data_IF_121203053311
#
_entry.id   IF_121203053311
#
_cell.length_a   1.000
_cell.length_b   1.000
_cell.length_c   1.000
_cell.angle_alpha   90.00
_cell.angle_beta   90.00
_cell.angle_gamma   90.00
#
_symmetry.space_group_name_H-M   'P 1'
#
loop_
_entity.id
_entity.type
_entity.pdbx_description
1 polymer ?
#
# COMPACT_ATOMS: atom_id res chain seq x y z
N UNK A 1 4.40 16.21 22.91
CA UNK A 1 5.18 15.68 21.71
C UNK A 1 3.91 15.75 20.22
N UNK A 2 4.64 15.94 18.65
CA UNK A 2 3.51 15.80 18.16
C UNK A 2 3.06 14.29 17.89
N UNK A 3 1.80 14.01 17.55
CA UNK A 3 1.32 13.09 17.45
C UNK A 3 1.75 12.02 15.79
N UNK A 4 2.45 11.41 16.15
CA UNK A 4 2.81 10.59 14.93
C UNK A 4 1.91 9.97 13.79
N UNK A 5 1.72 9.59 12.67
CA UNK A 5 0.61 9.02 11.65
C UNK A 5 1.26 8.52 10.77
N UNK A 6 1.15 7.28 10.43
CA UNK A 6 1.39 6.57 9.30
C UNK A 6 0.31 6.54 8.35
N UNK A 7 0.44 6.69 7.26
CA UNK A 7 -0.85 7.06 5.73
C UNK A 7 -0.35 6.03 5.13
N UNK A 8 -1.25 4.55 4.95
CA UNK A 8 -1.18 3.56 3.93
C UNK A 8 -1.61 4.12 2.69
N UNK A 9 -1.27 4.67 1.47
CA UNK A 9 -2.28 5.00 0.58
C UNK A 9 -2.80 3.99 -0.51
N UNK A 10 -3.82 4.20 -0.90
CA UNK A 10 -4.71 3.60 -1.67
C UNK A 10 -4.33 3.41 -3.29
N UNK A 11 -4.21 1.87 -3.75
CA UNK A 11 -3.98 2.45 -5.53
C UNK A 11 -4.65 3.78 -6.05
N UNK A 12 -6.29 3.19 -5.76
CA UNK A 12 -7.43 4.29 -6.21
C UNK A 12 -6.72 6.09 -6.03
N UNK A 13 -5.92 6.34 -4.46
CA UNK A 13 -5.21 7.50 -5.10
C UNK A 13 -4.28 7.56 -5.89
N UNK A 14 -3.67 6.77 -6.77
CA UNK A 14 -3.52 6.65 -7.85
C UNK A 14 -3.61 7.45 -9.16
N UNK A 15 -4.89 5.51 -9.36
CA UNK A 15 -5.21 5.21 -10.93
C UNK A 15 -7.09 4.83 -10.18
N UNK A 16 -7.99 5.79 -10.20
CA UNK A 16 -9.27 5.39 -10.40
C UNK A 16 -9.79 4.15 -11.08
N UNK A 17 -11.07 3.50 -10.42
CA UNK A 17 -11.83 2.97 -11.54
C UNK A 17 -12.26 3.85 -12.28
N UNK A 18 -12.37 2.77 -14.25
CA UNK A 18 -12.36 3.58 -15.06
C UNK A 18 -11.44 4.40 -15.96
N UNK A 19 -10.18 4.94 -15.00
CA UNK A 19 -9.36 6.04 -15.96
C UNK A 19 -8.16 5.05 -16.44
N UNK A 20 -7.66 5.55 -17.47
CA UNK A 20 -6.02 4.93 -18.35
C UNK A 20 -5.00 4.68 -17.40
N UNK A 21 -4.69 5.82 -16.56
CA UNK A 21 -3.45 5.62 -15.48
C UNK A 21 -2.58 6.72 -16.11
N UNK A 22 -3.23 7.21 -17.03
CA UNK A 22 -1.77 8.50 -17.71
C UNK A 22 -1.10 9.46 -16.30
N UNK A 23 -0.13 9.89 -16.78
CA UNK A 23 0.43 10.84 -15.67
C UNK A 23 -0.14 11.96 -15.11
N UNK A 24 -1.04 11.89 -16.01
CA UNK A 24 -1.82 13.46 -15.98
C UNK A 24 -2.83 13.22 -15.07
N UNK A 25 -3.55 12.24 -14.92
CA UNK A 25 -4.40 11.13 -14.10
C UNK A 25 -3.66 11.01 -12.40
N UNK A 26 -2.38 10.33 -12.91
CA UNK A 26 -2.17 10.00 -11.47
C UNK A 26 -1.77 11.37 -10.67
N UNK A 27 -1.19 12.43 -11.52
CA UNK A 27 -0.91 13.47 -10.83
C UNK A 27 -1.81 14.24 -10.49
N UNK A 28 -2.87 14.46 -10.67
CA UNK A 28 -4.23 15.01 -9.79
C UNK A 28 -4.84 13.93 -8.95
N UNK A 29 -4.54 12.70 -9.18
CA UNK A 29 -5.29 11.71 -7.91
C UNK A 29 -4.19 12.25 -6.95
N UNK A 30 -3.08 12.07 -6.86
CA UNK A 30 -2.00 12.18 -6.36
C UNK A 30 -2.23 13.84 -5.57
N UNK A 31 -2.59 14.92 -6.09
CA UNK A 31 -2.63 16.08 -5.54
C UNK A 31 -3.90 15.97 -4.77
N UNK A 32 -5.17 15.03 -4.98
CA UNK A 32 -6.25 15.22 -3.96
C UNK A 32 -5.91 14.57 -3.12
N UNK A 33 -5.37 13.67 -2.88
CA UNK A 33 -4.88 13.01 -1.19
C UNK A 33 -3.41 14.06 -0.83
N UNK A 34 -2.93 14.87 -1.25
CA UNK A 34 -1.42 15.29 -0.80
C UNK A 34 -2.43 16.36 -0.10
N UNK A 35 -3.60 17.35 -0.73
CA UNK A 35 -4.11 18.29 -0.02
C UNK A 35 -5.16 17.65 1.08
N UNK A 36 -5.25 16.67 1.12
CA UNK A 36 -5.69 16.08 2.88
C UNK A 36 -4.48 15.87 3.41
N UNK A 37 -3.77 15.22 3.20
CA UNK A 37 -2.11 15.22 4.10
C UNK A 37 -1.55 16.30 4.02
N UNK A 38 -1.16 17.38 3.81
CA UNK A 38 -1.27 19.26 4.20
C UNK A 38 -2.09 19.54 5.10
N UNK A 39 -3.23 19.44 5.37
CA UNK A 39 -3.76 19.82 6.05
C UNK A 39 -3.99 19.16 7.12
N UNK A 40 -3.65 17.34 7.51
CA UNK A 40 -3.68 17.23 8.88
C UNK A 40 -2.13 17.69 8.97
N UNK A 41 -0.53 17.85 8.58
CA UNK A 41 0.49 18.63 8.69
C UNK A 41 -0.28 19.61 9.55
N UNK A 42 -0.20 20.59 8.88
CA UNK A 42 -1.13 21.69 9.15
C UNK A 42 -1.33 21.50 10.76
N UNK A 43 -2.01 20.57 11.14
CA UNK A 43 -3.12 20.45 12.50
C UNK A 43 -1.61 19.70 13.49
N UNK A 44 -0.75 19.96 13.03
CA UNK A 44 0.67 19.54 13.61
C UNK A 44 1.05 18.11 13.79
N UNK A 45 0.60 17.10 12.89
CA UNK A 45 0.87 15.47 12.89
C UNK A 45 2.32 15.49 11.88
N UNK A 46 3.16 14.87 12.76
CA UNK A 46 3.84 14.12 12.11
C UNK A 46 3.42 12.76 10.83
N UNK A 47 4.18 12.89 9.65
CA UNK A 47 3.38 12.26 8.89
C UNK A 47 4.49 11.20 8.22
N UNK A 48 4.47 9.75 8.36
CA UNK A 48 4.99 9.26 6.98
C UNK A 48 3.90 8.49 6.13
N UNK A 49 4.29 8.51 5.03
CA UNK A 49 3.49 7.74 3.67
C UNK A 49 3.82 6.47 3.12
N UNK A 50 2.96 5.90 3.46
CA UNK A 50 2.87 4.45 2.14
C UNK A 50 2.52 4.57 0.85
N UNK A 51 2.52 4.06 0.31
CA UNK A 51 1.71 3.68 -1.06
C UNK A 51 1.24 2.05 -1.57
N UNK A 52 0.21 1.79 -2.38
CA UNK A 52 0.52 0.37 -3.02
C UNK A 52 1.21 0.99 -4.80
N UNK A 53 1.71 -0.29 -5.50
CA UNK A 53 2.53 -0.23 -6.76
C UNK A 53 1.45 -1.02 -7.74
N UNK A 54 0.77 -1.66 -7.14
CA UNK A 54 -0.11 -2.99 -8.04
C UNK A 54 -0.78 -2.64 -9.64
N UNK A 55 -0.49 -1.97 -10.42
CA UNK A 55 -1.35 -1.43 -11.66
C UNK A 55 -0.03 -0.99 -11.85
N UNK A 56 0.85 0.08 -11.37
CA UNK A 56 2.06 0.22 -11.67
C UNK A 56 3.29 -0.52 -12.08
N UNK A 57 3.40 -1.35 -10.66
CA UNK A 57 4.30 -2.85 -10.67
C UNK A 57 4.13 -3.39 -11.73
N UNK A 58 3.06 -3.84 -12.13
CA UNK A 58 2.84 -5.25 -12.96
C UNK A 58 2.88 -4.01 -14.73
N UNK A 59 2.63 -2.84 -14.97
CA UNK A 59 2.73 -2.25 -16.35
C UNK A 59 4.31 -2.43 -16.19
N UNK A 60 5.11 -1.91 -15.39
CA UNK A 60 6.50 -1.45 -15.36
C UNK A 60 7.34 -3.44 -15.78
N UNK A 61 6.26 -4.25 -15.39
CA UNK A 61 7.12 -5.78 -15.58
C UNK A 61 6.12 -5.75 -16.95
N UNK A 62 5.56 -5.61 -17.41
CA UNK A 62 5.05 -5.45 -18.95
C UNK A 62 5.63 -4.63 -19.66
N UNK A 63 6.23 -4.29 -19.46
CA UNK A 63 7.58 -3.07 -20.30
C UNK A 63 8.61 -3.75 -20.40
N UNK A 64 8.92 -4.39 -19.54
CA UNK A 64 10.29 -4.58 -19.66
C UNK A 64 9.86 -6.24 -19.60
N UNK A 65 9.33 -6.97 -20.29
CA UNK A 65 8.73 -8.31 -20.81
C UNK A 65 8.70 -7.76 -22.37
N UNK A 66 8.20 -6.74 -22.97
CA UNK A 66 7.72 -6.20 -23.87
C UNK A 66 9.17 -5.93 -24.71
N UNK A 67 10.07 -5.13 -24.08
CA UNK A 67 11.50 -4.39 -24.57
C UNK A 67 12.59 -5.43 -24.37
N UNK A 68 12.16 -6.88 -24.26
CA UNK A 68 13.63 -7.74 -23.56
C UNK A 68 14.26 -8.17 -24.73
N UNK A 69 13.89 -8.02 -25.93
CA UNK A 69 14.76 -8.46 -26.94
C UNK A 69 15.29 -6.87 -27.50
N UNK A 70 15.29 -6.01 -26.96
CA UNK A 70 15.80 -4.70 -27.38
C UNK A 70 16.89 -4.19 -26.26
N UNK A 71 16.28 -4.21 -25.10
CA UNK A 71 17.05 -3.79 -23.76
C UNK A 71 16.94 -5.14 -22.69
N UNK A 72 17.75 -4.99 -21.40
CA UNK A 72 17.66 -6.26 -21.04
C UNK A 72 16.64 -5.77 -20.22
N UNK A 73 15.88 -6.91 -19.55
CA UNK A 73 14.62 -7.19 -18.90
C UNK A 73 15.19 -6.82 -16.91
N UNK A 74 14.26 -5.81 -16.82
CA UNK A 74 13.84 -5.94 -15.21
C UNK A 74 13.23 -7.05 -14.30
N UNK A 75 13.49 -7.64 -13.48
CA UNK A 75 12.94 -8.71 -12.23
C UNK A 75 11.53 -7.88 -11.92
N UNK A 76 10.98 -8.44 -11.34
CA UNK A 76 9.89 -7.64 -10.40
C UNK A 76 10.21 -7.11 -9.23
N UNK A 77 11.10 -7.72 -8.44
CA UNK A 77 11.75 -6.14 -7.18
C UNK A 77 12.75 -5.16 -7.79
N UNK A 78 13.00 -5.28 -8.70
CA UNK A 78 13.53 -4.48 -9.66
C UNK A 78 11.99 -3.29 -10.24
N UNK A 79 11.04 -3.79 -10.91
CA UNK A 79 10.09 -3.05 -11.37
C UNK A 79 9.56 -2.35 -9.61
N UNK A 80 9.19 -3.26 -8.27
CA UNK A 80 9.40 -2.95 -7.56
C UNK A 80 9.88 -1.45 -6.99
N UNK A 81 11.04 -1.57 -7.35
CA UNK A 81 11.74 -0.54 -7.05
C UNK A 81 11.94 0.61 -7.26
N UNK A 82 11.56 0.12 -8.77
CA UNK A 82 11.44 1.41 -10.16
C UNK A 82 10.36 2.45 -9.42
N UNK A 83 9.23 1.66 -9.62
CA UNK A 83 7.63 2.19 -8.88
C UNK A 83 8.01 3.02 -7.67
N UNK A 84 8.87 2.58 -6.65
CA UNK A 84 8.95 3.38 -5.57
C UNK A 84 9.38 4.59 -6.09
N UNK A 85 10.15 4.84 -7.23
CA UNK A 85 10.60 6.45 -7.05
C UNK A 85 9.48 7.27 -8.16
N UNK A 86 8.86 6.14 -9.29
CA UNK A 86 8.11 6.74 -9.49
C UNK A 86 6.83 7.51 -8.83
N UNK A 87 6.44 6.70 -8.39
CA UNK A 87 5.17 7.08 -7.47
C UNK A 87 5.45 7.73 -6.29
N UNK A 88 6.49 8.16 -5.53
CA UNK A 88 7.64 8.72 -4.95
C UNK A 88 7.47 10.40 -5.01
N UNK A 89 7.95 10.44 -6.33
CA UNK A 89 8.42 11.69 -7.06
C UNK A 89 6.70 12.05 -7.22
N UNK A 90 6.12 11.53 -7.90
CA UNK A 90 4.87 12.21 -8.31
C UNK A 90 4.16 12.84 -6.75
N UNK A 91 4.05 11.84 -5.60
CA UNK A 91 3.63 11.87 -4.17
C UNK A 91 4.35 12.80 -3.75
N UNK A 92 5.63 13.11 -3.65
CA UNK A 92 5.96 14.33 -3.18
C UNK A 92 6.01 15.68 -3.69
N UNK A 93 6.30 15.53 -5.09
CA UNK A 93 6.00 17.10 -6.16
C UNK A 93 4.24 17.63 -5.64
N UNK A 94 3.44 16.66 -5.60
CA UNK A 94 2.25 17.19 -5.15
C UNK A 94 2.24 17.27 -3.63
N UNK A 95 2.58 17.14 -2.60
CA UNK A 95 2.72 17.30 -1.17
C UNK A 95 3.83 18.42 -1.28
N UNK A 96 4.68 18.72 -1.85
CA UNK A 96 5.34 19.96 -1.96
C UNK A 96 4.85 21.15 -2.20
N UNK A 97 3.79 21.33 -3.51
CA UNK A 97 2.84 22.30 -3.52
C UNK A 97 1.77 21.99 -2.54
N UNK A 98 1.20 21.39 -2.27
CA UNK A 98 -0.07 21.69 -0.90
C UNK A 98 0.43 22.01 0.32
N UNK A 99 1.60 21.49 0.87
CA UNK A 99 2.48 21.97 1.81
C UNK A 99 2.65 23.36 1.66
N UNK A 100 3.42 24.15 0.28
CA UNK A 100 3.69 25.52 -0.21
C UNK A 100 2.12 26.21 -0.32
N UNK A 101 1.33 26.12 -0.69
CA UNK A 101 -0.16 26.66 -0.63
C UNK A 101 -0.72 26.89 1.06
N UNK A 102 -0.58 25.95 2.04
CA UNK A 102 -0.92 26.08 3.01
C UNK A 102 0.33 26.90 4.05
N UNK A 103 1.61 27.54 3.22
CA UNK A 103 2.65 28.49 3.77
C UNK A 103 3.35 27.28 4.71
N UNK A 104 3.76 26.47 4.61
CA UNK A 104 4.58 25.37 5.40
C UNK A 104 5.95 25.40 4.98
N UNK A 105 6.37 25.20 5.43
CA UNK A 105 8.10 25.26 4.86
C UNK A 105 8.55 23.53 5.67
N UNK A 106 7.99 22.61 5.36
CA UNK A 106 8.39 21.13 5.31
C UNK A 106 9.18 20.42 4.31
N UNK A 107 10.05 20.12 4.69
CA UNK A 107 10.75 18.90 3.87
C UNK A 107 10.35 17.79 3.37
N UNK A 108 10.31 17.27 2.19
CA UNK A 108 9.14 15.84 1.46
C UNK A 108 10.42 15.02 0.79
N UNK A 109 10.54 14.00 1.51
CA UNK A 109 11.71 13.26 0.88
C UNK A 109 10.92 11.60 0.64
N UNK A 110 11.58 10.78 -0.25
CA UNK A 110 10.97 9.55 -0.91
C UNK A 110 12.47 8.93 -0.59
N UNK A 111 12.26 7.56 0.28
CA UNK A 111 13.33 6.77 0.64
C UNK A 111 12.85 5.48 -0.16
N UNK A 112 13.76 4.72 -0.83
CA UNK A 112 13.75 3.48 -1.74
C UNK A 112 13.96 3.15 -0.31
N UNK A 113 12.93 1.96 0.13
CA UNK A 113 12.84 0.71 0.83
C UNK A 113 12.77 -0.52 0.40
N UNK A 114 13.89 -1.55 1.01
CA UNK A 114 13.63 -2.85 1.27
C UNK A 114 13.02 -3.32 2.62
N UNK A 115 12.68 -4.50 2.31
CA UNK A 115 11.95 -5.19 3.20
C UNK A 115 12.21 -6.55 2.96
N UNK A 116 12.89 -7.04 4.58
CA UNK A 116 12.80 -8.42 4.60
C UNK A 116 12.24 -9.46 4.50
N UNK A 117 12.17 -10.85 3.39
CA UNK A 117 11.14 -11.73 3.89
C UNK A 117 12.14 -12.86 4.04
N UNK A 118 10.75 -14.02 3.77
CA UNK A 118 11.26 -15.70 4.26
C UNK A 118 11.26 -16.13 2.76
N UNK A 119 12.73 -16.37 2.48
CA UNK A 119 13.25 -16.95 0.91
C UNK A 119 12.07 -18.42 1.26
N UNK A 120 11.93 -18.88 2.24
CA UNK A 120 11.31 -20.21 1.98
C UNK A 120 9.27 -20.04 2.66
N UNK A 121 9.11 -18.83 2.19
CA UNK A 121 7.64 -18.30 2.35
C UNK A 121 6.73 -19.39 1.21
N UNK A 122 5.81 -19.66 2.25
CA UNK A 122 4.81 -20.41 1.21
C UNK A 122 4.09 -19.92 0.26
N UNK A 123 4.44 -18.40 0.28
CA UNK A 123 3.43 -17.49 -0.77
C UNK A 123 4.72 -17.33 -2.39
N UNK A 124 5.64 -18.10 -2.52
CA UNK A 124 6.93 -18.29 -3.39
C UNK A 124 5.78 -19.55 -4.08
N UNK A 125 5.44 -20.79 -3.95
CA UNK A 125 5.03 -21.88 -3.99
C UNK A 125 3.24 -21.44 -4.18
N UNK A 126 2.76 -20.69 -3.59
CA UNK A 126 1.38 -20.72 -4.40
C UNK A 126 1.15 -19.18 -4.28
N UNK A 127 1.46 -18.54 -5.60
CA UNK A 127 1.28 -16.91 -5.82
C UNK A 127 0.04 -16.65 -5.75
N UNK A 128 -0.63 -15.59 -5.37
CA UNK A 128 -2.00 -15.27 -4.93
C UNK A 128 -2.17 -13.32 -5.07
N UNK A 129 -0.89 -12.79 -5.33
CA UNK A 129 -1.66 -11.28 -5.30
C UNK A 129 -1.06 -10.92 -6.63
N UNK A 130 -2.41 -10.31 -7.75
CA UNK A 130 -2.84 -9.69 -8.86
C UNK A 130 -1.81 -8.97 -8.81
N UNK A 131 -1.62 -8.73 -10.17
CA UNK A 131 -0.27 -7.46 -10.82
C UNK A 131 -0.52 -7.26 -12.34
N UNK A 132 -0.56 -6.08 -12.35
CA UNK A 132 -0.80 -5.50 -13.73
C UNK A 132 -2.34 -5.40 -14.11
N UNK A 133 -2.42 -5.24 -15.71
CA UNK A 133 -3.70 -5.12 -16.64
C UNK A 133 -4.62 -6.47 -16.32
N UNK A 134 -5.65 -6.13 -16.95
CA UNK A 134 -6.72 -7.43 -16.86
C UNK A 134 -6.37 -7.92 -18.27
N UNK A 135 -6.82 -8.99 -18.56
CA UNK A 135 -6.95 -9.51 -19.98
C UNK A 135 -8.24 -10.66 -19.95
N UNK A 136 -8.44 -11.19 -21.33
CA UNK A 136 -9.14 -11.91 -21.56
C UNK A 136 -8.97 -13.02 -21.22
N UNK A 137 -9.69 -14.39 -21.33
CA UNK A 137 -9.07 -15.50 -20.94
C UNK A 137 -8.13 -16.06 -21.92
N UNK A 138 -8.48 -15.99 -22.83
CA UNK A 138 -7.40 -16.74 -24.27
C UNK A 138 -6.08 -16.37 -23.80
N UNK A 139 -5.89 -14.55 -23.85
CA UNK A 139 -4.72 -13.71 -23.71
C UNK A 139 -3.70 -14.04 -22.28
N UNK A 140 -4.48 -14.50 -21.35
CA UNK A 140 -4.20 -14.66 -20.25
C UNK A 140 -3.73 -16.41 -20.15
N UNK A 141 -4.43 -17.45 -20.81
CA UNK A 141 -3.88 -18.26 -21.14
C UNK A 141 -2.93 -18.75 -21.71
N UNK A 142 -2.73 -18.19 -23.06
CA UNK A 142 -1.37 -17.93 -23.74
C UNK A 142 -0.21 -17.73 -22.78
N UNK A 143 -0.55 -16.55 -22.28
CA UNK A 143 0.72 -15.88 -21.54
C UNK A 143 1.71 -16.69 -20.26
N UNK A 144 0.47 -17.92 -19.52
CA UNK A 144 0.60 -18.55 -19.08
C UNK A 144 1.31 -19.93 -19.77
N UNK A 145 0.98 -20.81 -21.14
CA UNK A 145 2.08 -21.35 -21.71
C UNK A 145 3.27 -20.95 -22.24
N UNK A 146 3.63 -19.69 -22.52
CA UNK A 146 4.25 -18.65 -23.20
C UNK A 146 5.42 -18.17 -22.01
N UNK A 147 5.07 -17.59 -21.16
CA UNK A 147 5.93 -17.01 -20.23
C UNK A 147 6.06 -17.61 -18.64
N UNK A 148 5.66 -18.43 -18.84
CA UNK A 148 5.06 -19.14 -17.39
C UNK A 148 4.61 -18.48 -16.52
N UNK A 149 3.37 -17.47 -16.83
CA UNK A 149 2.71 -16.54 -15.93
C UNK A 149 1.41 -17.68 -15.30
N UNK A 150 1.30 -17.47 -13.68
CA UNK A 150 0.49 -17.77 -13.07
C UNK A 150 -0.60 -16.94 -12.94
N UNK A 151 -1.86 -17.15 -13.42
CA UNK A 151 -2.95 -16.33 -13.72
C UNK A 151 -4.26 -16.59 -12.67
N UNK A 152 -4.88 -15.92 -12.12
CA UNK A 152 -6.18 -15.83 -11.17
C UNK A 152 -7.18 -15.11 -12.19
N UNK A 153 -8.79 -15.40 -12.01
CA UNK A 153 -9.68 -14.43 -12.08
C UNK A 153 -9.89 -13.44 -11.06
N UNK A 154 -10.16 -12.31 -11.98
CA UNK A 154 -9.89 -10.89 -10.47
C UNK A 154 -11.52 -10.77 -10.56
N UNK A 155 -12.68 -10.95 -9.96
CA UNK A 155 -13.92 -10.28 -9.55
C UNK A 155 -14.94 -10.26 -10.83
N UNK A 156 -14.63 -10.80 -11.77
CA UNK A 156 -15.60 -11.14 -13.21
C UNK A 156 -15.12 -10.44 -14.01
N UNK A 157 -14.01 -9.38 -13.87
CA UNK A 157 -13.55 -8.16 -14.55
C UNK A 157 -12.35 -8.69 -15.58
N UNK A 158 -12.11 -9.88 -15.32
CA UNK A 158 -11.29 -10.42 -16.29
C UNK A 158 -9.67 -11.53 -15.58
N UNK A 159 -9.20 -11.83 -15.95
CA UNK A 159 -8.15 -12.27 -15.44
C UNK A 159 -5.92 -11.37 -14.89
N UNK A 160 -5.82 -11.73 -14.68
CA UNK A 160 -4.82 -10.91 -14.35
C UNK A 160 -3.50 -11.98 -13.73
N UNK A 161 -2.10 -11.52 -13.76
CA UNK A 161 -0.86 -12.25 -13.24
C UNK A 161 -1.53 -12.07 -11.73
N UNK A 162 -0.79 -13.37 -11.56
CA UNK A 162 -0.47 -13.26 -9.68
C UNK A 162 0.96 -13.57 -9.59
N UNK A 163 1.58 -13.22 -8.43
CA UNK A 163 2.96 -13.31 -7.90
C UNK A 163 2.83 -14.00 -6.54
N UNK A 164 4.23 -13.62 -6.25
CA UNK A 164 4.21 -14.27 -4.58
C UNK A 164 3.94 -12.73 -3.74
N UNK A 165 3.08 -13.29 -2.83
CA UNK A 165 2.89 -12.24 -1.53
C UNK A 165 3.67 -12.64 0.14
N UNK A 166 5.00 -12.73 -0.23
CA UNK A 166 5.28 -13.53 1.38
C UNK A 166 5.26 -12.13 2.61
N UNK A 167 5.00 -12.52 3.46
CA UNK A 167 5.29 -11.75 4.72
C UNK A 167 6.49 -11.11 5.15
N UNK A 168 5.72 -9.78 5.34
CA UNK A 168 7.18 -9.22 5.77
C UNK A 168 7.78 -9.13 7.42
N UNK A 169 8.93 -9.49 7.32
CA UNK A 169 9.79 -9.89 8.28
C UNK A 169 10.29 -8.17 9.23
N UNK A 170 11.13 -7.38 9.03
CA UNK A 170 11.50 -6.22 8.42
C UNK A 170 11.76 -5.17 7.46
N UNK A 171 11.64 -3.88 7.90
CA UNK A 171 12.46 -2.78 7.09
C UNK A 171 13.32 -2.49 7.10
N UNK A 172 14.40 -2.71 6.22
CA UNK A 172 15.91 -2.66 6.59
C UNK A 172 16.21 -0.72 6.03
N UNK A 173 15.38 0.07 6.05
CA UNK A 173 15.56 1.63 6.32
C UNK A 173 15.16 2.07 7.18
N UNK A 174 14.67 1.18 8.26
CA UNK A 174 13.71 2.12 9.91
C UNK A 174 14.67 2.75 10.44
N UNK A 175 16.11 2.75 10.72
CA UNK A 175 16.77 3.40 11.49
C UNK A 175 16.78 4.99 10.71
N UNK A 176 16.47 5.17 8.98
CA UNK A 176 17.23 6.33 8.51
C UNK A 176 15.63 6.69 8.07
N UNK A 177 14.88 6.14 8.04
CA UNK A 177 12.88 6.63 8.10
C UNK A 177 13.15 7.17 9.68
N UNK A 178 13.07 6.78 10.67
CA UNK A 178 13.03 7.57 12.05
C UNK A 178 13.48 8.54 11.90
N UNK A 179 14.75 8.67 11.83
CA UNK A 179 15.76 9.84 12.08
C UNK A 179 15.10 10.65 11.24
N UNK A 180 14.97 10.53 9.93
CA UNK A 180 14.32 12.04 9.01
C UNK A 180 12.84 12.11 9.66
N UNK A 181 12.39 11.95 10.59
CA UNK A 181 10.86 12.45 10.78
C UNK A 181 11.48 12.92 12.24
N UNK A 182 12.11 12.40 12.61
CA UNK A 182 12.63 13.43 14.41
C UNK A 182 13.37 14.55 13.30
N UNK A 183 14.06 14.71 12.65
CA UNK A 183 14.37 16.11 11.85
C UNK A 183 13.21 16.92 11.42
N UNK A 184 11.68 16.18 11.56
CA UNK A 184 10.77 16.81 11.08
C UNK A 184 10.34 16.83 10.00
N UNK A 185 11.24 15.89 9.33
CA UNK A 185 10.95 15.45 7.29
C UNK A 185 10.09 14.67 7.32
N UNK A 186 9.09 15.14 5.96
CA UNK A 186 7.88 14.09 5.83
C UNK A 186 8.40 13.04 4.87
N UNK A 187 8.28 11.74 4.94
CA UNK A 187 9.17 10.85 4.85
C UNK A 187 8.04 9.87 3.82
N UNK A 188 8.06 9.75 2.41
CA UNK A 188 7.48 9.03 1.69
C UNK A 188 8.37 7.37 1.67
N UNK A 189 8.06 6.59 1.96
CA UNK A 189 8.73 5.04 2.28
C UNK A 189 7.74 4.06 2.10
N UNK A 190 8.81 2.62 1.79
CA UNK A 190 7.50 1.61 1.80
C UNK A 190 6.83 1.22 0.55
N UNK A 191 7.44 2.51 -0.61
CA UNK A 191 6.11 2.51 -1.74
C UNK A 191 5.85 0.33 -2.47
N UNK A 192 5.01 0.33 -2.31
CA UNK A 192 4.46 -1.11 -3.34
C UNK A 192 4.65 -1.87 -1.97
N UNK A 193 4.42 -1.78 -0.52
CA UNK A 193 4.78 -2.61 0.42
C UNK A 193 6.31 -3.17 0.97
N UNK A 194 7.08 -2.62 -0.29
CA UNK A 194 8.60 -2.48 -0.06
C UNK A 194 9.46 -3.39 -1.32
N UNK A 195 10.56 -3.12 -1.06
CA UNK A 195 11.26 -4.16 -2.29
C UNK A 195 11.59 -5.40 -1.74
N UNK A 196 11.02 -6.42 -1.95
CA UNK A 196 11.21 -7.68 -1.42
C UNK A 196 12.55 -8.15 -1.07
N UNK A 197 13.17 -8.61 -0.67
CA UNK A 197 14.74 -9.05 0.03
C UNK A 197 14.90 -10.40 0.59
N UNK A 198 15.81 -11.15 0.18
CA UNK A 198 16.49 -11.92 1.65
C UNK A 198 17.78 -11.74 1.99
N UNK A 199 18.34 -12.33 3.43
CA UNK A 199 19.96 -13.00 2.85
C UNK A 199 20.36 -13.84 2.52
N UNK A 200 20.91 -13.61 1.72
CA UNK A 200 21.78 -15.07 0.64
C UNK A 200 22.81 -16.06 1.73
N UNK A 201 23.59 -16.70 1.01
CA UNK A 201 24.46 -17.75 2.03
C UNK A 201 25.35 -17.17 2.66
N UNK A 202 25.70 -15.64 2.24
CA UNK A 202 27.21 -15.29 2.88
C UNK A 202 26.63 -13.91 3.21
N UNK A 203 25.66 -13.65 3.95
CA UNK A 203 24.98 -12.53 4.38
C UNK A 203 24.45 -11.34 3.17
N UNK A 204 24.82 -11.84 1.80
CA UNK A 204 24.38 -10.65 0.72
C UNK A 204 22.95 -10.52 0.83
N UNK A 205 22.75 -9.14 0.27
CA UNK A 205 21.19 -8.90 -0.13
C UNK A 205 20.85 -9.66 -1.39
N UNK A 206 19.90 -10.36 -1.48
CA UNK A 206 18.97 -10.92 -2.92
C UNK A 206 17.97 -10.11 -2.91
N UNK A 207 17.96 -9.42 -4.24
CA UNK A 207 16.04 -9.53 -4.81
C UNK A 207 14.83 -10.39 -4.65
N UNK A 208 13.99 -10.60 -4.47
CA UNK A 208 13.08 -11.56 -4.68
C UNK A 208 11.92 -11.30 -5.37
N UNK A 209 11.60 -12.41 -6.24
CA UNK A 209 10.35 -11.70 -7.28
C UNK A 209 9.29 -11.96 -6.72
N UNK A 210 8.52 -10.75 -5.73
CA UNK A 210 7.24 -11.03 -5.34
C UNK A 210 6.86 -9.59 -5.10
N UNK A 211 5.73 -9.26 -4.86
CA UNK A 211 5.12 -8.05 -4.24
C UNK A 211 4.11 -8.37 -2.81
N UNK A 212 5.26 -7.45 -1.83
CA UNK A 212 4.48 -7.62 -0.80
C UNK A 212 3.11 -6.57 -0.07
N UNK A 213 2.03 -7.16 0.87
CA UNK A 213 1.09 -6.77 0.85
C UNK A 213 1.68 -5.49 1.71
N UNK A 214 0.88 -3.96 0.62
CA UNK A 214 1.58 -2.79 1.53
C UNK A 214 0.82 -3.22 2.92
N UNK A 215 -0.18 -3.48 2.98
CA UNK A 215 -1.33 -2.67 4.33
C UNK A 215 -0.14 -3.63 5.66
N UNK A 216 0.03 -4.77 5.21
CA UNK A 216 0.83 -5.12 6.03
C UNK A 216 2.13 -5.10 6.51
N UNK A 217 2.81 -4.57 5.08
CA UNK A 217 4.19 -3.76 5.60
C UNK A 217 4.23 -2.22 6.12
N UNK A 218 2.71 -1.63 5.89
CA UNK A 218 2.56 -0.46 6.92
C UNK A 218 2.24 -0.66 7.96
N UNK A 219 1.50 -1.83 8.68
CA UNK A 219 1.57 -1.63 9.87
C UNK A 219 3.04 -2.15 10.37
N UNK A 220 3.53 -3.28 9.95
CA UNK A 220 5.05 -3.44 10.57
C UNK A 220 5.59 -2.32 11.00
N UNK A 221 5.79 -1.24 9.59
CA UNK A 221 6.24 0.09 9.76
C UNK A 221 6.15 0.93 10.97
N UNK A 222 4.78 0.92 10.90
CA UNK A 222 3.76 1.46 11.71
C UNK A 222 4.14 1.69 13.07
N UNK A 223 4.66 0.53 13.82
CA UNK A 223 4.30 -0.46 14.77
C UNK A 223 6.22 -0.24 15.17
N UNK A 224 7.18 -0.41 14.61
CA UNK A 224 8.51 -0.42 14.47
C UNK A 224 8.80 1.59 14.82
N UNK A 225 7.96 2.01 13.76
CA UNK A 225 7.71 3.60 14.16
C UNK A 225 7.34 4.38 15.40
N UNK A 226 6.21 3.66 16.37
CA UNK A 226 5.47 3.98 17.06
C UNK A 226 4.59 4.88 17.03
N UNK A 227 4.00 4.83 15.94
CA UNK A 227 3.40 5.74 15.27
C UNK A 227 1.90 5.82 16.09
N UNK A 228 1.30 7.26 16.64
CA UNK A 228 -0.34 7.26 17.44
C UNK A 228 -1.22 6.85 16.57
N UNK A 229 -1.39 6.79 15.71
CA UNK A 229 -2.38 6.88 14.59
C UNK A 229 -1.96 6.09 12.79
N UNK A 230 -2.20 4.58 12.56
CA UNK A 230 -2.20 4.38 11.61
C UNK A 230 -3.23 4.43 10.83
N UNK A 231 -3.61 5.43 9.50
CA UNK A 231 -4.49 4.96 8.52
C UNK A 231 -4.28 4.40 7.15
N UNK A 232 -5.32 3.23 7.16
CA UNK A 232 -5.46 2.68 5.85
C UNK A 232 -6.56 3.33 4.90
N UNK A 233 -5.67 3.49 4.01
CA UNK A 233 -6.20 4.90 2.66
C UNK A 233 -6.90 4.10 1.84
N UNK A 234 -8.44 3.97 1.36
CA UNK A 234 -9.35 3.02 0.57
C UNK A 234 -10.12 3.88 -0.57
N UNK A 235 -10.77 3.16 -1.20
CA UNK A 235 -12.06 3.57 -1.85
C UNK A 235 -13.50 3.86 -1.46
N UNK A 236 -13.27 2.93 -0.24
CA UNK A 236 -14.71 3.28 0.98
C UNK A 236 -14.42 4.66 1.75
N UNK A 237 -15.43 4.82 2.16
CA UNK A 237 -15.74 5.91 3.55
C UNK A 237 -15.34 4.98 4.49
N UNK A 238 -15.54 4.27 4.87
CA UNK A 238 -15.97 3.27 6.19
C UNK A 238 -15.60 1.67 5.69
N UNK A 239 -15.54 0.80 6.49
CA UNK A 239 -15.62 -0.52 6.57
C UNK A 239 -17.29 -1.16 6.63
N UNK A 240 -17.61 -2.26 5.59
CA UNK A 240 -18.96 -2.59 6.04
C UNK A 240 -18.78 -3.87 6.20
N UNK A 241 -20.07 -4.34 7.15
CA UNK A 241 -20.51 -5.94 6.99
C UNK A 241 -21.58 -6.25 6.17
N UNK A 242 -21.78 -7.40 5.55
CA UNK A 242 -22.55 -7.17 4.79
C UNK A 242 -22.80 -6.81 3.50
N UNK A 243 -21.25 -6.72 3.09
CA UNK A 243 -20.58 -5.54 1.88
C UNK A 243 -21.85 -6.14 0.31
N UNK A 244 -22.31 -4.80 0.15
CA UNK A 244 -23.11 -5.18 -1.45
C UNK A 244 -24.63 -5.66 -1.13
N UNK A 245 -24.69 -5.59 0.05
CA UNK A 245 -26.60 -6.58 0.16
C UNK A 245 -27.47 -5.55 0.96
N UNK A 246 -28.50 -6.17 1.08
CA UNK A 246 -29.65 -5.11 1.51
C UNK A 246 -29.43 -4.83 2.99
N UNK A 247 -28.52 -5.97 3.61
CA UNK A 247 -28.11 -5.84 5.24
C UNK A 247 -26.68 -5.02 5.44
N UNK A 248 -26.20 -4.24 4.73
CA UNK A 248 -25.27 -3.66 4.67
C UNK A 248 -24.94 -2.48 5.69
N UNK A 249 -23.78 -3.02 6.47
CA UNK A 249 -24.17 -2.00 8.12
C UNK A 249 -22.82 -1.54 8.11
N UNK A 250 -22.39 -0.31 7.88
CA UNK A 250 -21.37 0.78 8.10
C UNK A 250 -20.75 0.64 9.66
N UNK A 251 -19.28 0.36 9.95
CA UNK A 251 -18.55 -0.10 11.23
C UNK A 251 -18.20 1.15 11.02
N UNK A 252 -18.96 1.87 12.24
CA UNK A 252 -17.84 3.56 12.92
C UNK A 252 -16.93 3.58 13.62
N UNK A 253 -16.84 2.52 14.84
CA UNK A 253 -16.45 2.02 15.80
C UNK A 253 -16.30 0.77 16.24
N UNK A 254 -15.16 0.11 16.27
CA UNK A 254 -14.63 -1.63 16.89
C UNK A 254 -13.87 -1.80 17.33
N UNK A 255 -13.61 -2.53 18.28
CA UNK A 255 -12.50 -3.14 19.01
C UNK A 255 -11.92 -4.18 18.03
N UNK A 256 -10.23 -4.34 18.16
CA UNK A 256 -9.44 -5.58 17.41
C UNK A 256 -10.63 -6.81 17.52
N UNK A 257 -10.99 -7.34 18.71
CA UNK A 257 -11.62 -8.52 19.19
C UNK A 257 -12.81 -8.78 18.25
N UNK A 258 -13.58 -7.66 18.01
CA UNK A 258 -14.89 -7.30 17.24
C UNK A 258 -14.61 -7.58 15.59
N UNK A 259 -13.86 -6.61 15.48
CA UNK A 259 -13.13 -7.30 14.19
C UNK A 259 -12.46 -8.14 13.35
N UNK A 260 -11.74 -9.25 14.12
CA UNK A 260 -11.22 -9.90 14.50
C UNK A 260 -12.50 -11.26 13.83
N UNK A 261 -13.32 -11.03 15.25
CA UNK A 261 -14.59 -11.78 14.92
C UNK A 261 -15.91 -11.53 13.51
N UNK A 262 -15.17 -10.17 12.96
CA UNK A 262 -16.19 -10.10 11.67
C UNK A 262 -15.34 -11.04 10.63
N UNK A 263 -14.64 -11.06 11.08
CA UNK A 263 -13.09 -11.72 9.95
C UNK A 263 -12.93 -13.22 9.88
N UNK A 264 -13.33 -13.78 10.47
CA UNK A 264 -13.68 -15.26 11.25
C UNK A 264 -14.79 -15.51 10.26
N UNK A 265 -15.82 -14.66 10.35
CA UNK A 265 -17.10 -15.36 10.21
C UNK A 265 -17.15 -14.62 8.68
N UNK A 266 -16.24 -14.27 7.70
CA UNK A 266 -15.80 -14.07 6.16
C UNK A 266 -16.81 -13.28 5.89
N UNK A 267 -16.62 -11.90 6.71
CA UNK A 267 -17.20 -10.64 6.28
C UNK A 267 -16.27 -9.94 5.35
N UNK A 268 -15.15 -9.95 5.45
CA UNK A 268 -14.08 -9.27 4.86
C UNK A 268 -13.28 -10.00 3.28
N UNK A 269 -13.50 -9.92 2.25
CA UNK A 269 -12.77 -10.21 1.23
C UNK A 269 -11.52 -10.31 0.92
N UNK A 270 -10.85 -11.58 0.76
CA UNK A 270 -9.28 -11.47 0.87
C UNK A 270 -8.37 -10.89 -0.22
N UNK A 271 -9.28 -10.13 -0.76
CA UNK A 271 -8.87 -9.77 -2.21
C UNK A 271 -8.55 -7.97 -2.09
N UNK A 272 -9.14 -7.59 -1.44
CA UNK A 272 -9.77 -6.07 -0.55
C UNK A 272 -9.55 -6.01 0.59
N UNK A 273 -10.60 -5.86 1.29
CA UNK A 273 -10.81 -5.31 2.66
C UNK A 273 -10.16 -6.57 3.67
N UNK A 274 -10.64 -7.94 3.58
CA UNK A 274 -9.57 -8.47 4.30
C UNK A 274 -7.99 -8.37 4.71
N UNK A 275 -7.46 -8.10 3.94
CA UNK A 275 -5.67 -7.67 4.74
C UNK A 275 -5.78 -6.40 5.33
N UNK A 276 -6.66 -5.44 4.56
CA UNK A 276 -6.93 -4.20 5.62
C UNK A 276 -7.06 -4.24 7.05
N UNK A 277 -8.00 -5.07 7.35
CA UNK A 277 -8.70 -5.18 8.61
C UNK A 277 -7.97 -6.37 9.27
N UNK A 278 -7.06 -7.64 8.57
CA UNK A 278 -5.94 -8.05 9.16
C UNK A 278 -4.89 -7.28 9.69
N UNK A 279 -4.77 -6.59 8.90
CA UNK A 279 -3.62 -5.42 9.09
C UNK A 279 -3.43 -4.35 10.43
N UNK A 280 -4.71 -4.27 10.39
CA UNK A 280 -5.50 -3.06 11.49
C UNK A 280 -5.51 -3.81 12.61
N UNK A 281 -5.82 -4.99 13.10
CA UNK A 281 -5.87 -5.99 14.13
C UNK A 281 -4.45 -6.34 14.58
N UNK A 282 -3.30 -6.53 13.46
CA UNK A 282 -2.08 -6.88 13.82
C UNK A 282 -1.32 -5.83 14.36
N UNK A 283 -2.09 -4.37 13.80
CA UNK A 283 -1.46 -3.23 14.34
C UNK A 283 -1.29 -2.66 15.88
N UNK A 284 -2.81 -3.18 16.19
CA UNK A 284 -3.22 -2.79 17.61
C UNK A 284 -2.96 -3.96 18.44
N UNK A 285 -3.17 -5.22 18.52
CA UNK A 285 -2.60 -6.32 19.01
C UNK A 285 -0.96 -6.24 19.33
N UNK A 286 -0.45 -5.56 18.40
CA UNK A 286 1.39 -5.36 18.42
C UNK A 286 1.64 -4.44 19.23
N UNK A 287 0.72 -3.27 19.79
CA UNK A 287 1.17 -2.30 21.49
C UNK A 287 0.28 -1.13 20.12
N UNK A 288 -0.19 -0.90 18.80
CA UNK A 288 -0.74 0.07 18.22
C UNK A 288 -2.02 0.47 19.57
N UNK A 289 -2.29 1.94 19.23
CA UNK A 289 -3.77 2.39 19.93
C UNK A 289 -4.35 2.77 19.10
N UNK A 290 -4.60 3.16 17.59
CA UNK A 290 -5.58 3.54 17.05
C UNK A 290 -5.46 3.11 15.33
N UNK A 291 -6.47 2.67 14.66
CA UNK A 291 -6.47 2.68 13.09
C UNK A 291 -7.61 3.18 12.71
N UNK A 292 -7.50 3.89 11.55
CA UNK A 292 -8.33 4.31 10.48
C UNK A 292 -8.80 3.79 9.45
N UNK A 293 -9.59 3.57 8.92
CA UNK A 293 -10.07 3.06 7.73
C UNK A 293 -10.80 3.75 7.11
N UNK A 294 -10.62 4.36 5.52
CA UNK A 294 -11.58 5.24 5.49
C UNK A 294 -10.70 5.74 3.73
N UNK A 295 -11.46 6.83 2.95
CA UNK A 295 -11.18 6.79 1.67
C UNK A 295 -10.23 8.81 2.20
N UNK A 296 -9.22 9.27 0.70
CA UNK A 296 -8.60 10.70 1.03
C UNK A 296 -9.67 11.84 1.19
N UNK A 297 -10.94 11.58 0.55
CA UNK A 297 -11.51 12.64 0.78
C UNK A 297 -12.37 12.57 2.35
N UNK A 298 -12.28 11.40 3.02
CA UNK A 298 -12.81 11.43 4.36
C UNK A 298 -12.08 11.46 5.55
N UNK A 299 -10.90 11.71 4.79
CA UNK A 299 -9.65 11.73 5.63
C UNK A 299 -9.20 12.61 7.11
N UNK A 300 -10.12 14.16 6.67
CA UNK A 300 -10.08 15.12 7.67
C UNK A 300 -11.39 14.62 8.70
N UNK A 301 -12.08 14.75 8.14
CA UNK A 301 -13.82 14.07 9.07
C UNK A 301 -13.37 13.03 9.92
N UNK A 302 -12.86 12.00 9.40
CA UNK A 302 -12.00 11.17 10.05
C UNK A 302 -11.23 11.25 11.06
N UNK A 303 -10.34 12.18 11.29
CA UNK A 303 -9.52 12.44 12.01
C UNK A 303 -10.71 13.31 12.96
N UNK A 304 -11.54 13.68 12.64
CA UNK A 304 -12.48 14.46 13.87
C UNK A 304 -13.51 13.36 14.30
N UNK A 305 -13.64 12.33 14.19
CA UNK A 305 -14.10 11.26 14.64
C UNK A 305 -15.90 11.16 13.68
N UNK A 306 -15.96 11.79 12.54
CA UNK A 306 -17.38 12.31 11.68
C UNK A 306 -17.28 11.30 10.84
N UNK A 307 -16.25 10.92 9.80
CA UNK A 307 -15.96 9.60 8.83
C UNK A 307 -15.48 8.51 9.57
N UNK A 308 -15.12 7.73 8.41
CA UNK A 308 -14.40 6.22 8.88
C UNK A 308 -14.64 5.11 9.41
N UNK A 309 -13.93 4.25 9.43
CA UNK A 309 -14.08 3.06 10.65
C UNK A 309 -12.82 3.09 11.81
N UNK A 310 -13.21 3.18 12.64
CA UNK A 310 -12.43 3.52 13.74
C UNK A 310 -11.76 2.38 14.81
N UNK A 311 -10.44 1.90 14.63
CA UNK A 311 -10.39 0.95 15.16
C UNK A 311 -9.20 0.67 16.56
N UNK A 312 -9.95 0.14 17.93
CA UNK A 312 -8.90 0.52 18.69
C UNK A 312 -8.54 -0.95 19.37
N UNK A 313 -7.61 -0.75 20.65
CA UNK A 313 -8.05 -2.38 21.78
C UNK A 313 -9.33 -2.37 22.16
#
# INVERSE_FOLDING_TARGET
>A
MAQKALIAVGGNSLIRAGERGTLAEQSANARATAKSIARMIKLGWEVVITHGNGPQAGAALLRSERAGNEVYTHTLDMCVATTQSEIGYIMQRELEFELKQLGLKKLVTTIPTMVLVDKNDNAFKNPTKPIGPFYEKNVAEQKRRTLGWDIVEDAARGYRRVVASPEPIEVLQLEVISKSIEMGIVVIALGGGGIPVAYGENGEIVGMEAVIDKDRSSALLAKNLNVDLFVISTDTDQVYLNYKTDRQQGIRKATAEEMQRYLDEGQFPPGSMGPKVESAIKFIKNGGKKVIITSYEYLMDALEEKAGTHISE
#
